data_IF_916240726921
#
_entry.id   IF_916240726921
#
_cell.length_a   1.000
_cell.length_b   1.000
_cell.length_c   1.000
_cell.angle_alpha   90.00
_cell.angle_beta   90.00
_cell.angle_gamma   90.00
#
_symmetry.space_group_name_H-M   'P 1'
#
loop_
_entity.id
_entity.type
_entity.pdbx_description
1 polymer ?
#
# COMPACT_ATOMS: atom_id res chain seq x y z
N UNK A 1 -7.13 13.25 20.19
CA UNK A 1 -7.35 12.05 20.23
C UNK A 1 -8.07 11.03 19.14
N UNK A 2 -7.84 11.08 18.03
CA UNK A 2 -8.63 10.30 16.56
C UNK A 2 -8.75 9.05 17.36
N UNK A 3 -9.50 8.43 17.57
CA UNK A 3 -10.60 7.00 17.66
C UNK A 3 -10.28 5.91 17.18
N UNK A 4 -10.21 4.76 17.34
CA UNK A 4 -9.74 3.99 16.57
C UNK A 4 -11.26 3.85 15.59
N UNK A 5 -12.22 3.92 15.70
CA UNK A 5 -13.54 4.02 15.29
C UNK A 5 -13.51 5.11 14.08
N UNK A 6 -13.43 6.40 14.14
CA UNK A 6 -13.20 7.71 13.63
C UNK A 6 -11.99 6.89 12.38
N UNK A 7 -11.02 6.36 12.95
CA UNK A 7 -10.11 5.83 11.87
C UNK A 7 -10.65 4.81 11.37
N UNK A 8 -11.15 4.25 11.52
CA UNK A 8 -11.72 2.72 10.16
C UNK A 8 -12.56 3.67 9.47
N UNK A 9 -13.77 5.04 10.04
CA UNK A 9 -14.21 5.45 9.19
C UNK A 9 -13.47 5.74 8.31
N UNK A 10 -12.56 6.28 8.58
CA UNK A 10 -11.63 7.00 7.35
C UNK A 10 -11.36 6.41 6.34
N UNK A 11 -10.16 5.27 7.00
CA UNK A 11 -9.61 4.30 5.71
C UNK A 11 -10.92 3.74 4.80
N UNK A 12 -12.10 3.55 5.29
CA UNK A 12 -13.16 2.97 4.51
C UNK A 12 -13.11 3.97 3.26
N UNK A 13 -13.77 5.47 3.86
CA UNK A 13 -13.86 6.30 3.20
C UNK A 13 -12.64 6.92 1.82
N UNK A 14 -11.08 6.80 2.21
CA UNK A 14 -10.23 6.42 1.28
C UNK A 14 -10.85 5.88 0.49
N UNK A 15 -10.60 4.51 0.97
CA UNK A 15 -10.98 3.46 -0.08
C UNK A 15 -11.65 3.75 -1.26
N UNK A 16 -13.44 4.11 -0.70
CA UNK A 16 -14.44 4.42 -1.68
C UNK A 16 -14.14 5.37 -2.56
N UNK A 17 -13.26 6.84 -2.25
CA UNK A 17 -13.00 7.34 -3.44
C UNK A 17 -12.18 7.22 -4.38
N UNK A 18 -10.61 6.07 -4.21
CA UNK A 18 -10.12 5.29 -4.57
C UNK A 18 -10.52 4.12 -5.80
N UNK A 19 -11.67 3.73 -5.13
CA UNK A 19 -12.48 3.08 -5.79
C UNK A 19 -13.54 3.64 -6.92
N UNK A 20 -13.80 4.63 -6.96
CA UNK A 20 -14.71 5.36 -7.22
C UNK A 20 -13.80 6.59 -8.10
N UNK A 21 -12.70 6.78 -8.30
CA UNK A 21 -11.94 8.25 -9.18
C UNK A 21 -11.02 6.78 -10.14
N UNK A 22 -10.67 5.65 -9.94
CA UNK A 22 -10.03 4.83 -10.69
C UNK A 22 -10.98 4.44 -11.93
N UNK A 23 -11.00 5.29 -12.72
CA UNK A 23 -11.95 5.02 -14.07
C UNK A 23 -12.21 3.86 -14.30
N UNK A 24 -14.01 3.70 -14.75
CA UNK A 24 -13.91 1.75 -14.87
C UNK A 24 -13.28 1.26 -15.86
N UNK A 25 -13.18 2.29 -16.93
CA UNK A 25 -11.77 1.73 -18.19
C UNK A 25 -10.39 1.14 -17.56
N UNK A 26 -9.70 1.70 -16.39
CA UNK A 26 -8.81 1.51 -16.08
C UNK A 26 -8.56 0.16 -14.83
N UNK A 27 -9.66 0.11 -14.40
CA UNK A 27 -9.97 -1.10 -13.57
C UNK A 27 -10.45 -2.24 -14.92
N UNK A 28 -11.26 -1.94 -15.51
CA UNK A 28 -11.37 -3.09 -16.39
C UNK A 28 -10.45 -3.53 -17.46
N UNK A 29 -9.66 -2.70 -17.86
CA UNK A 29 -8.43 -3.05 -18.25
C UNK A 29 -7.14 -3.34 -17.60
N UNK A 30 -6.91 -3.42 -16.17
CA UNK A 30 -6.13 -3.60 -15.18
C UNK A 30 -6.70 -5.37 -15.20
N UNK A 31 -8.28 -5.54 -14.70
CA UNK A 31 -8.95 -6.86 -14.52
C UNK A 31 -8.89 -7.42 -15.85
N UNK A 32 -9.07 -7.10 -16.80
CA UNK A 32 -9.18 -7.72 -18.04
C UNK A 32 -7.85 -8.10 -18.67
N UNK A 33 -6.63 -7.38 -18.68
CA UNK A 33 -5.32 -7.78 -18.26
C UNK A 33 -4.63 -9.25 -17.46
N UNK A 34 -5.19 -9.41 -16.24
CA UNK A 34 -5.14 -9.74 -15.47
C UNK A 34 -5.46 -11.09 -15.67
N UNK A 35 -6.89 -11.13 -15.75
CA UNK A 35 -7.74 -12.14 -16.39
C UNK A 35 -7.55 -13.18 -17.64
N UNK A 36 -6.35 -12.72 -18.68
CA UNK A 36 -5.67 -12.43 -19.90
C UNK A 36 -4.35 -13.28 -19.53
N UNK A 37 -3.81 -12.73 -18.13
CA UNK A 37 -2.58 -13.68 -17.57
C UNK A 37 -2.84 -14.75 -16.91
N UNK A 38 -4.22 -14.92 -16.43
CA UNK A 38 -4.80 -16.24 -15.19
C UNK A 38 -5.43 -17.14 -16.47
N UNK A 39 -6.00 -17.22 -17.66
CA UNK A 39 -6.25 -17.69 -18.45
C UNK A 39 -4.92 -18.15 -19.88
N UNK A 40 -4.06 -17.12 -19.62
CA UNK A 40 -2.82 -17.55 -20.55
C UNK A 40 -2.06 -18.45 -19.81
N UNK A 41 -2.24 -18.87 -18.74
CA UNK A 41 -1.09 -20.18 -18.71
C UNK A 41 -0.62 -21.17 -18.84
N UNK A 42 -2.26 -21.47 -19.37
CA UNK A 42 -2.03 -22.78 -20.05
C UNK A 42 -2.18 -22.84 -21.83
N UNK A 43 -1.66 -21.68 -22.29
CA UNK A 43 -1.33 -21.38 -23.70
C UNK A 43 -0.58 -20.70 -24.03
N UNK A 44 1.01 -21.14 -24.15
CA UNK A 44 2.13 -20.44 -24.68
C UNK A 44 2.10 -19.15 -24.69
N UNK A 45 3.38 -18.76 -23.79
CA UNK A 45 4.60 -18.22 -23.94
C UNK A 45 5.10 -17.33 -24.86
N UNK A 46 4.24 -16.06 -25.39
CA UNK A 46 4.43 -14.59 -26.23
C UNK A 46 2.70 -13.87 -26.17
N UNK A 47 2.64 -13.08 -25.28
CA UNK A 47 1.83 -11.76 -25.97
C UNK A 47 1.88 -10.88 -24.41
N UNK A 48 2.58 -9.88 -24.69
CA UNK A 48 2.93 -8.40 -23.69
C UNK A 48 2.76 -8.29 -22.51
N UNK A 49 3.83 -9.01 -21.68
CA UNK A 49 4.01 -8.65 -20.29
C UNK A 49 3.86 -7.94 -19.61
N UNK A 50 2.51 -7.34 -18.62
CA UNK A 50 2.36 -6.08 -17.87
C UNK A 50 3.57 -5.68 -17.08
N UNK A 51 4.21 -4.49 -17.23
CA UNK A 51 5.28 -4.03 -17.02
C UNK A 51 5.54 -4.44 -15.39
N UNK A 52 6.29 -5.06 -14.89
CA UNK A 52 6.72 -4.80 -13.41
C UNK A 52 7.04 -3.56 -12.88
N UNK A 53 6.22 -3.27 -12.13
CA UNK A 53 6.56 -2.38 -10.47
C UNK A 53 6.81 -2.85 -9.83
N UNK A 54 8.40 -2.40 -9.20
CA UNK A 54 9.21 -3.16 -7.79
C UNK A 54 8.76 -1.51 -6.88
N UNK A 55 8.62 -1.83 -5.76
CA UNK A 55 8.27 -0.91 -4.20
C UNK A 55 9.45 -1.45 -3.40
N UNK A 56 9.72 -0.24 -2.39
CA UNK A 56 10.72 -0.84 -1.42
C UNK A 56 9.94 -0.20 -0.17
N UNK A 57 9.25 -0.97 0.41
CA UNK A 57 8.69 -0.03 1.51
C UNK A 57 9.53 0.05 3.24
N UNK A 58 9.29 0.78 3.72
CA UNK A 58 9.82 1.55 5.21
C UNK A 58 9.59 0.51 5.86
N UNK A 59 9.05 -0.60 6.22
CA UNK A 59 8.73 -1.86 7.49
C UNK A 59 7.26 -2.59 7.10
N UNK A 60 7.78 -4.07 8.04
CA UNK A 60 6.77 -4.70 7.64
C UNK A 60 5.02 -4.60 7.77
N UNK A 61 4.61 -3.79 8.36
CA UNK A 61 3.72 -2.87 8.25
C UNK A 61 2.90 -2.29 7.73
N UNK A 62 3.68 -1.66 6.66
CA UNK A 62 3.65 -0.51 5.73
C UNK A 62 3.76 -2.07 4.20
N UNK A 63 3.84 -2.64 4.47
CA UNK A 63 4.58 -3.89 3.52
C UNK A 63 3.39 -4.69 3.25
N UNK A 64 2.53 -4.86 4.40
CA UNK A 64 1.31 -6.23 4.80
C UNK A 64 0.14 -4.68 4.53
N UNK A 65 -0.13 -3.75 4.73
CA UNK A 65 -0.78 -2.34 4.23
C UNK A 65 -0.86 -2.84 2.63
N UNK A 66 0.21 -2.31 2.06
CA UNK A 66 0.34 -2.43 0.68
C UNK A 66 -0.15 -3.47 -0.26
N UNK A 67 0.38 -4.83 0.57
CA UNK A 67 0.21 -5.94 -0.36
C UNK A 67 -1.52 -6.24 -0.06
N UNK A 68 -2.23 -5.72 0.91
CA UNK A 68 -3.84 -5.89 0.93
C UNK A 68 -4.53 -4.95 0.08
N UNK A 69 -3.45 -4.11 -0.19
CA UNK A 69 -4.26 -3.04 -1.48
C UNK A 69 -3.87 -3.94 -2.87
N UNK A 70 -3.21 -4.24 -3.06
CA UNK A 70 -2.41 -5.00 -4.02
C UNK A 70 -3.62 -6.06 -4.35
N UNK A 71 -3.95 -7.24 -3.63
CA UNK A 71 -5.25 -8.07 -3.47
C UNK A 71 -6.91 -7.68 -3.47
N UNK A 72 -7.01 -6.59 -2.60
CA UNK A 72 -8.27 -6.06 -3.09
C UNK A 72 -8.55 -5.25 -4.78
N UNK A 73 -7.08 -5.14 -4.77
CA UNK A 73 -7.34 -5.06 -6.76
C UNK A 73 -7.09 -6.05 -7.18
N UNK A 74 -7.31 -7.54 -7.00
CA UNK A 74 -7.39 -8.44 -7.38
C UNK A 74 -5.51 -8.90 -8.15
N UNK A 75 -4.60 -7.78 -7.86
CA UNK A 75 -3.45 -8.12 -8.05
C UNK A 75 -2.45 -8.89 -7.06
N UNK A 76 -1.38 -10.07 -7.90
CA UNK A 76 -0.70 -10.73 -6.99
C UNK A 76 0.40 -10.43 -7.09
N UNK A 77 0.87 -9.68 -6.02
CA UNK A 77 2.31 -8.91 -5.68
C UNK A 77 2.96 -10.34 -5.01
N UNK A 78 4.46 -10.22 -5.80
CA UNK A 78 5.29 -12.08 -5.35
C UNK A 78 7.02 -10.48 -5.06
N UNK A 79 7.77 -11.61 -4.82
CA UNK A 79 9.63 -10.85 -4.20
C UNK A 79 9.99 -11.73 -5.58
N UNK A 80 11.06 -11.51 -5.84
CA UNK A 80 12.45 -12.31 -6.28
C UNK A 80 13.05 -13.03 -5.18
N UNK A 81 13.83 -13.91 -5.33
CA UNK A 81 14.30 -14.47 -4.48
C UNK A 81 16.02 -13.31 -4.08
N UNK A 82 16.49 -13.09 -3.03
CA UNK A 82 17.22 -12.00 -2.29
C UNK A 82 16.58 -10.86 -2.34
N UNK A 83 15.70 -10.40 -2.93
CA UNK A 83 15.11 -9.39 -2.66
C UNK A 83 14.34 -9.08 -0.64
N UNK A 84 14.99 -7.60 -0.37
CA UNK A 84 14.77 -7.67 0.83
C UNK A 84 12.96 -7.90 1.00
N UNK A 85 12.64 -8.49 2.80
CA UNK A 85 11.36 -8.99 2.69
C UNK A 85 10.23 -7.66 2.68
N UNK A 86 10.94 -6.10 2.71
CA UNK A 86 10.14 -4.95 2.12
C UNK A 86 9.49 -4.51 1.32
N UNK A 87 10.50 -5.51 -0.05
CA UNK A 87 10.20 -5.56 -1.25
C UNK A 87 8.98 -6.40 -1.83
N UNK A 88 8.27 -5.31 -2.84
CA UNK A 88 7.02 -5.85 -3.36
C UNK A 88 6.88 -5.46 -4.56
N UNK A 89 7.07 -6.77 -5.77
CA UNK A 89 6.74 -6.21 -7.04
C UNK A 89 5.42 -6.85 -7.44
N UNK A 90 5.03 -5.72 -8.34
CA UNK A 90 3.43 -6.04 -8.88
C UNK A 90 3.66 -5.73 -10.43
N UNK A 91 2.47 -6.57 -11.13
CA UNK A 91 2.23 -6.64 -12.41
C UNK A 91 1.11 -5.59 -13.00
N UNK A 92 1.30 -4.56 -13.58
CA UNK A 92 0.06 -3.81 -13.54
C UNK A 92 0.24 -2.38 -14.46
N UNK A 93 -0.51 -1.88 -15.29
CA UNK A 93 0.02 -0.51 -16.41
C UNK A 93 0.40 0.01 -15.24
N UNK A 94 1.13 0.93 -15.51
CA UNK A 94 1.82 1.75 -15.11
C UNK A 94 1.10 3.39 -14.73
N UNK A 95 -0.10 3.53 -15.45
CA UNK A 95 -1.07 4.36 -15.67
C UNK A 95 -2.23 4.47 -13.93
N UNK A 96 -2.14 2.37 -14.05
CA UNK A 96 -3.26 2.34 -12.91
C UNK A 96 -2.40 2.21 -11.51
N UNK A 97 -0.51 2.71 -11.60
CA UNK A 97 0.06 2.55 -11.05
C UNK A 97 -0.07 3.73 -10.27
N UNK A 98 0.53 4.26 -10.86
CA UNK A 98 0.60 6.06 -10.80
C UNK A 98 -0.59 7.10 -10.50
N UNK A 99 -2.06 7.04 -11.06
CA UNK A 99 -3.05 7.36 -10.86
C UNK A 99 -4.23 6.64 -9.13
N UNK A 100 -3.56 5.27 -9.14
CA UNK A 100 -4.68 4.88 -8.45
C UNK A 100 -3.69 4.01 -7.26
N UNK A 101 -3.07 2.89 -7.08
CA UNK A 101 -2.33 2.04 -6.73
C UNK A 101 -1.74 2.34 -5.71
N UNK A 102 -0.98 3.23 -6.50
CA UNK A 102 0.69 4.27 -4.98
C UNK A 102 -0.36 5.73 -4.39
N UNK A 103 -1.12 6.09 -5.03
CA UNK A 103 -1.54 6.99 -4.30
C UNK A 103 -2.30 6.72 -2.92
N UNK A 104 -3.37 5.63 -3.04
CA UNK A 104 -4.52 4.94 -2.47
C UNK A 104 -3.23 4.90 -1.44
N UNK A 105 -2.24 3.45 -1.01
CA UNK A 105 -1.42 3.31 -0.59
C UNK A 105 -0.87 4.56 0.26
N UNK A 106 -0.99 5.54 -0.15
CA UNK A 106 -0.11 6.92 0.52
C UNK A 106 -0.78 7.47 1.49
N UNK A 107 -2.63 7.94 1.21
CA UNK A 107 -3.37 8.28 1.47
C UNK A 107 -3.72 7.28 2.95
N UNK A 108 -3.72 5.99 2.41
CA UNK A 108 -4.30 4.70 4.03
C UNK A 108 -2.90 5.15 4.62
N UNK A 109 -1.68 4.77 3.81
CA UNK A 109 -0.50 4.88 5.14
C UNK A 109 -0.65 6.08 5.98
N UNK A 110 -0.91 7.55 5.86
CA UNK A 110 -0.71 8.73 5.82
C UNK A 110 -1.58 8.49 7.44
N UNK A 111 -3.22 8.54 7.00
CA UNK A 111 -4.33 7.82 7.80
C UNK A 111 -3.46 7.13 9.24
N UNK A 112 -3.56 5.90 8.70
CA UNK A 112 -3.07 5.46 9.95
C UNK A 112 -1.69 5.53 10.79
N UNK A 113 -0.54 5.72 9.97
CA UNK A 113 0.65 6.02 10.94
C UNK A 113 0.62 7.41 11.74
N UNK A 114 -0.55 8.48 11.10
CA UNK A 114 -0.82 9.47 11.75
C UNK A 114 -1.83 9.21 13.46
N UNK A 115 -2.31 8.40 13.07
CA UNK A 115 -3.37 7.25 14.64
C UNK A 115 -2.24 6.66 15.19
N UNK A 116 -1.43 6.08 14.41
CA UNK A 116 -0.57 5.23 15.34
C UNK A 116 0.54 5.97 16.10
N UNK A 117 0.85 6.80 15.56
CA UNK A 117 1.82 8.41 15.95
C UNK A 117 1.16 8.91 17.26
N UNK A 118 0.45 9.73 17.09
CA UNK A 118 -0.84 9.91 18.13
C UNK A 118 -1.08 9.33 19.51
N UNK A 119 -1.37 7.93 19.24
CA UNK A 119 -1.38 6.83 20.13
C UNK A 119 -0.03 6.24 20.92
N UNK A 120 0.44 6.26 20.19
CA UNK A 120 2.18 5.78 20.52
C UNK A 120 2.48 7.01 21.44
N UNK A 121 2.51 7.96 21.08
CA UNK A 121 2.83 9.27 21.60
C UNK A 121 2.45 9.37 23.14
N UNK A 122 1.55 9.03 23.17
CA UNK A 122 0.33 9.18 24.26
C UNK A 122 0.51 8.31 25.63
N UNK A 123 0.82 6.95 25.15
CA UNK A 123 1.04 5.87 25.91
C UNK A 123 2.73 5.83 26.37
N UNK A 124 3.30 6.73 25.65
CA UNK A 124 4.66 6.56 25.87
C UNK A 124 4.96 7.78 27.54
N UNK A 125 4.50 8.93 27.19
CA UNK A 125 4.28 10.22 28.00
C UNK A 125 3.24 9.78 29.60
N UNK A 126 1.97 8.77 28.93
CA UNK A 126 1.40 8.80 30.06
C UNK A 126 1.88 7.46 30.91
N UNK A 127 2.39 5.86 30.29
CA UNK A 127 2.76 5.13 31.05
C UNK A 127 4.28 4.78 30.97
N UNK A 128 5.58 5.31 30.25
CA UNK A 128 6.69 4.84 30.41
C UNK A 128 7.59 6.06 31.26
N UNK A 129 7.16 7.67 30.15
CA UNK A 129 7.72 8.65 30.77
C UNK A 129 7.26 10.04 30.45
N UNK A 130 6.66 11.06 30.90
CA UNK A 130 6.12 12.26 30.32
C UNK A 130 6.99 13.38 29.47
N UNK A 131 8.51 12.79 29.42
CA UNK A 131 9.33 13.66 28.21
C UNK A 131 9.34 12.15 27.53
N UNK A 132 8.27 12.82 25.99
CA UNK A 132 8.30 11.76 24.96
C UNK A 132 9.04 12.78 23.73
N UNK A 133 10.43 13.47 24.03
CA UNK A 133 10.99 14.35 23.18
C UNK A 133 11.74 13.58 22.17
N UNK A 134 12.18 14.82 21.48
CA UNK A 134 13.60 13.96 20.21
C UNK A 134 14.96 14.31 21.11
N UNK A 135 15.93 13.72 20.97
CA UNK A 135 17.31 13.64 21.58
C UNK A 135 17.90 15.02 21.12
N UNK A 136 18.56 15.59 21.91
CA UNK A 136 19.47 17.08 21.83
C UNK A 136 20.55 16.27 20.64
N UNK A 137 20.57 17.23 19.57
CA UNK A 137 21.80 17.06 18.47
C UNK A 137 22.87 17.77 19.44
N UNK A 138 24.10 17.06 18.93
CA UNK A 138 25.38 17.78 19.37
C UNK A 138 26.55 17.35 18.06
N UNK A 139 26.90 18.42 17.86
CA UNK A 139 28.24 18.23 16.94
C UNK A 139 29.32 17.65 17.14
N UNK A 140 30.14 16.59 16.54
CA UNK A 140 31.02 15.69 17.23
C UNK A 140 32.70 16.37 17.20
#
# INVERSE_FOLDING_TARGET
>A
MTTESQLREKLRKITALFETAATAGERQAAAAAMERVRRGLDAALNTQRLPETRFSLGDQWQRRLFLAICRRHGLEPYRYKGQRYTTVVVRAPRAFVEGTLWPEYLALQKALHSYLDEATEQIIREEVFNDAGEAAERAG
#
